data_IF_425139874488
#
_entry.id   IF_425139874488
#
_cell.length_a   1.000
_cell.length_b   1.000
_cell.length_c   1.000
_cell.angle_alpha   90.00
_cell.angle_beta   90.00
_cell.angle_gamma   90.00
#
_symmetry.space_group_name_H-M   'P 1'
#
loop_
_entity.id
_entity.type
_entity.pdbx_description
1 polymer ?
#
# COMPACT_ATOMS: atom_id res chain seq x y z
N UNK A 1 8.37 -13.04 11.03
CA UNK A 1 8.56 -12.27 12.23
C UNK A 1 8.31 -10.75 11.64
N UNK A 2 8.41 -9.97 11.35
CA UNK A 2 7.42 -8.83 11.01
C UNK A 2 8.56 -7.97 12.04
N UNK A 3 9.61 -7.14 11.31
CA UNK A 3 10.20 -6.19 11.79
C UNK A 3 9.50 -4.92 11.85
N UNK A 4 9.28 -4.14 13.06
CA UNK A 4 8.52 -3.20 12.88
C UNK A 4 9.50 -1.72 12.59
N UNK A 5 10.58 -2.20 12.21
CA UNK A 5 11.17 -0.98 11.80
C UNK A 5 11.33 -0.81 10.27
N UNK A 6 10.71 -1.76 9.21
CA UNK A 6 10.57 -1.86 8.17
C UNK A 6 9.41 -1.50 7.97
N UNK A 7 8.55 -0.48 7.11
CA UNK A 7 7.34 0.01 7.04
C UNK A 7 6.34 -1.28 6.69
N UNK A 8 6.15 -2.80 6.98
CA UNK A 8 5.49 -4.02 6.62
C UNK A 8 4.38 -3.77 7.75
N UNK A 9 3.16 -3.99 6.51
CA UNK A 9 1.98 -3.96 7.20
C UNK A 9 1.19 -5.41 6.31
N UNK A 10 0.55 -6.37 7.22
CA UNK A 10 -0.03 -7.55 6.84
C UNK A 10 -1.54 -7.17 6.40
N UNK A 11 -1.57 -8.02 5.63
CA UNK A 11 -2.97 -7.96 4.69
C UNK A 11 -3.38 -9.87 4.35
N UNK A 12 -4.49 -10.11 4.41
CA UNK A 12 -5.32 -11.25 4.80
C UNK A 12 -5.64 -11.64 3.28
N UNK A 13 -5.37 -12.49 2.43
CA UNK A 13 -6.06 -12.33 1.00
C UNK A 13 -6.35 -14.09 0.65
N UNK A 14 -7.72 -14.33 0.46
CA UNK A 14 -7.86 -15.82 0.04
C UNK A 14 -7.78 -16.84 1.53
N UNK A 15 -7.75 -15.68 2.93
CA UNK A 15 -7.38 -16.33 3.84
C UNK A 15 -5.88 -16.87 4.06
N UNK A 16 -5.20 -16.38 3.19
CA UNK A 16 -3.92 -16.47 3.21
C UNK A 16 -3.10 -14.83 3.83
N UNK A 17 -2.10 -15.24 4.47
CA UNK A 17 -1.67 -13.89 4.70
C UNK A 17 -0.79 -13.31 4.29
N UNK A 18 -0.63 -12.15 3.49
CA UNK A 18 0.74 -11.79 2.63
C UNK A 18 1.09 -10.42 3.57
N UNK A 19 2.43 -10.25 3.61
CA UNK A 19 3.07 -8.71 3.60
C UNK A 19 3.61 -7.80 2.66
N UNK A 20 2.82 -6.56 3.12
CA UNK A 20 2.65 -5.35 1.70
C UNK A 20 3.93 -4.90 2.57
N UNK A 21 4.79 -4.30 1.70
CA UNK A 21 5.97 -3.29 1.37
C UNK A 21 5.73 -2.13 0.78
N UNK A 22 5.92 -0.53 1.04
CA UNK A 22 6.21 0.32 -0.08
C UNK A 22 8.31 0.52 -0.43
N UNK A 23 8.69 -0.49 -1.15
CA UNK A 23 9.79 -0.09 -1.84
C UNK A 23 9.89 1.14 -2.93
N UNK A 24 10.84 1.58 -3.34
CA UNK A 24 10.93 2.79 -4.16
C UNK A 24 10.21 2.19 -5.48
N UNK A 25 11.55 0.84 -5.85
CA UNK A 25 9.92 0.57 -6.89
C UNK A 25 8.79 0.76 -7.06
N UNK A 26 8.02 -0.22 -5.83
CA UNK A 26 6.34 0.01 -5.19
C UNK A 26 6.07 1.54 -6.36
N UNK A 27 6.64 2.19 -4.77
CA UNK A 27 6.33 4.07 -5.12
C UNK A 27 6.56 4.20 -6.16
N UNK A 28 7.34 4.78 -7.30
CA UNK A 28 7.14 4.77 -8.87
C UNK A 28 6.38 3.96 -10.17
N UNK A 29 5.80 2.46 -9.29
CA UNK A 29 4.46 2.17 -9.90
C UNK A 29 3.64 2.68 -9.47
N UNK A 30 3.39 2.62 -8.42
CA UNK A 30 2.34 3.96 -7.66
C UNK A 30 2.08 5.28 -8.31
N UNK A 31 2.93 5.91 -8.15
CA UNK A 31 3.27 7.42 -9.07
C UNK A 31 2.37 6.98 -10.47
N UNK A 32 3.44 6.22 -11.22
CA UNK A 32 2.22 6.08 -12.95
C UNK A 32 1.30 5.94 -12.59
N UNK A 33 0.70 4.68 -11.91
CA UNK A 33 -0.60 4.33 -11.58
C UNK A 33 -1.59 5.16 -11.44
N UNK A 34 -1.14 6.06 -10.74
CA UNK A 34 -2.49 7.11 -9.82
C UNK A 34 -2.05 8.57 -11.15
N UNK A 35 -1.28 8.90 -11.70
CA UNK A 35 -0.75 10.11 -12.59
C UNK A 35 -0.51 11.00 -11.46
N UNK A 36 -0.08 10.79 -11.10
CA UNK A 36 0.11 11.77 -9.31
C UNK A 36 1.25 12.29 -9.55
N UNK A 37 1.41 13.91 -9.85
CA UNK A 37 2.34 14.46 -9.75
C UNK A 37 3.65 14.50 -8.90
N UNK A 38 3.22 13.76 -7.52
CA UNK A 38 4.68 13.58 -6.61
C UNK A 38 3.87 12.79 -5.48
N UNK A 39 4.48 12.04 -4.99
CA UNK A 39 4.73 11.18 -3.30
C UNK A 39 3.62 12.15 -2.66
N UNK A 40 4.03 13.58 -2.90
CA UNK A 40 3.28 14.26 -1.41
C UNK A 40 2.06 14.67 -2.07
N UNK A 41 1.58 14.59 -2.87
CA UNK A 41 0.04 15.10 -3.76
C UNK A 41 -0.43 13.66 -3.51
N UNK A 42 0.62 12.38 -3.58
CA UNK A 42 -0.10 10.95 -3.23
C UNK A 42 -0.98 10.84 -1.18
N UNK A 43 -0.05 11.68 -1.01
CA UNK A 43 -0.30 11.38 0.87
C UNK A 43 -1.24 12.34 0.98
N UNK A 44 -1.46 13.22 0.38
CA UNK A 44 -2.41 14.54 1.08
C UNK A 44 -3.83 14.10 0.43
N UNK A 45 -4.02 13.17 -0.87
CA UNK A 45 -5.05 12.76 -1.67
C UNK A 45 -5.25 11.62 -0.62
N UNK A 46 -4.47 10.81 0.11
CA UNK A 46 -4.97 9.57 0.67
C UNK A 46 -5.74 10.21 2.29
N UNK A 47 -4.88 11.08 2.79
CA UNK A 47 -5.15 11.59 3.98
C UNK A 47 -6.27 12.51 3.90
N UNK A 48 -6.97 13.29 2.62
CA UNK A 48 -7.99 13.89 2.62
C UNK A 48 -9.25 12.95 2.48
N UNK A 49 -8.85 11.88 2.49
CA UNK A 49 -10.08 10.60 1.89
C UNK A 49 -10.62 10.90 0.96
N UNK A 50 -9.33 11.54 -0.61
CA UNK A 50 -10.16 11.84 -1.85
C UNK A 50 -9.19 10.61 -3.12
N UNK A 51 -9.70 9.44 -2.44
CA UNK A 51 -9.61 7.96 -3.29
C UNK A 51 -10.36 7.56 -3.78
N UNK A 52 -10.25 6.95 -4.51
CA UNK A 52 -11.31 5.89 -5.10
C UNK A 52 -11.29 4.55 -4.92
N UNK A 53 -12.13 3.51 -4.98
CA UNK A 53 -11.50 1.88 -5.27
C UNK A 53 -10.57 1.44 -5.76
N UNK A 54 -10.05 2.16 -6.93
CA UNK A 54 -9.09 1.66 -7.79
C UNK A 54 -7.86 2.04 -7.25
N UNK A 55 -7.60 3.10 -6.79
CA UNK A 55 -6.47 3.89 -6.39
C UNK A 55 -6.07 2.48 -4.44
N UNK A 56 -6.76 2.78 -3.80
CA UNK A 56 -6.69 1.30 -2.61
C UNK A 56 -6.26 0.41 -3.64
N UNK A 57 -6.51 -0.09 -4.19
CA UNK A 57 -6.42 -1.02 -5.16
C UNK A 57 -4.58 -1.20 -5.77
N UNK A 58 -4.73 -0.17 -6.72
CA UNK A 58 -3.26 0.18 -6.79
C UNK A 58 -2.05 0.19 -5.80
N UNK A 59 -2.33 0.88 -4.29
CA UNK A 59 -1.76 1.19 -3.81
C UNK A 59 -1.38 -0.22 -2.99
N UNK A 60 -2.59 -1.08 -2.79
CA UNK A 60 -2.17 -2.95 -2.32
C UNK A 60 -1.28 -3.44 -3.17
N UNK A 61 -1.29 -3.27 -4.36
CA UNK A 61 -1.10 -3.99 -5.30
C UNK A 61 0.50 -3.69 -5.53
N UNK A 62 0.67 -1.94 -5.49
CA UNK A 62 2.48 -1.78 -5.25
C UNK A 62 2.77 -2.68 -3.89
N UNK A 63 2.00 -2.09 -2.46
CA UNK A 63 2.73 -2.62 -1.29
C UNK A 63 2.79 -3.76 -1.21
N UNK A 64 2.04 -5.20 -2.19
CA UNK A 64 2.24 -6.48 -2.03
C UNK A 64 3.61 -7.08 -3.04
N UNK A 65 3.56 -6.10 -4.13
CA UNK A 65 4.99 -6.34 -4.87
C UNK A 65 6.62 -6.16 -4.17
N UNK A 66 5.69 -5.08 -3.10
CA UNK A 66 7.26 -4.86 -2.47
C UNK A 66 7.30 -5.71 -1.12
N UNK A 67 6.38 -6.87 -1.14
CA UNK A 67 6.24 -7.52 0.12
C UNK A 67 6.70 -8.92 -0.81
N UNK A 68 6.96 -9.37 -1.68
CA UNK A 68 7.48 -10.48 -2.80
C UNK A 68 6.43 -10.71 -3.33
N UNK A 69 4.85 -10.44 -3.12
CA UNK A 69 3.38 -10.92 -3.84
C UNK A 69 3.69 -11.01 -5.83
N UNK A 70 3.62 -11.71 -6.45
CA UNK A 70 3.47 -11.84 -8.05
C UNK A 70 2.59 -12.03 -8.52
N UNK A 71 0.99 -11.60 -7.98
CA UNK A 71 -0.38 -11.91 -8.33
C UNK A 71 -0.65 -10.52 -9.58
N UNK A 72 -1.71 -10.36 -10.10
CA UNK A 72 -1.69 -9.02 -11.03
C UNK A 72 -3.19 -8.25 -10.17
N UNK A 73 -3.26 -7.07 -10.80
CA UNK A 73 -4.20 -6.12 -10.09
C UNK A 73 -5.84 -7.14 -10.32
N UNK A 74 -5.80 -8.19 -11.51
CA UNK A 74 -7.18 -8.65 -11.78
C UNK A 74 -7.38 -9.73 -10.62
N UNK A 75 -6.26 -10.22 -10.37
CA UNK A 75 -5.83 -11.38 -9.49
C UNK A 75 -6.35 -10.99 -8.03
N UNK A 76 -5.93 -9.76 -7.52
CA UNK A 76 -6.31 -8.66 -6.63
C UNK A 76 -7.65 -8.26 -6.60
N UNK A 77 -8.48 -7.95 -7.52
CA UNK A 77 -10.05 -7.61 -7.70
C UNK A 77 -10.92 -8.94 -7.41
N UNK A 78 -10.24 -9.80 -7.53
CA UNK A 78 -11.14 -10.92 -7.43
C UNK A 78 -10.76 -11.49 -6.29
N UNK A 79 -9.90 -11.17 -5.34
CA UNK A 79 -9.73 -12.08 -4.19
C UNK A 79 -10.30 -11.59 -3.22
N UNK A 80 -10.62 -12.14 -2.64
CA UNK A 80 -11.22 -11.96 -0.51
C UNK A 80 -10.00 -11.23 0.07
N UNK A 81 -10.38 -10.22 0.51
CA UNK A 81 -9.83 -9.56 1.54
C UNK A 81 -10.55 -9.66 2.98
N UNK A 82 -9.96 -10.23 3.61
CA UNK A 82 -10.11 -10.40 5.32
C UNK A 82 -10.54 -8.90 5.71
N UNK A 83 -11.68 -9.05 6.05
CA UNK A 83 -12.76 -7.40 6.79
C UNK A 83 -13.09 -6.86 5.90
N UNK A 84 -12.81 -6.96 4.41
CA UNK A 84 -13.40 -6.42 3.25
C UNK A 84 -13.02 -5.34 3.22
N UNK A 85 -13.49 -4.37 1.79
CA UNK A 85 -12.97 -2.93 1.81
C UNK A 85 -12.75 -1.76 2.37
N UNK A 86 -12.96 -2.10 3.83
CA UNK A 86 -12.85 -1.31 4.83
C UNK A 86 -11.62 -1.68 5.50
N UNK A 87 -11.24 -3.02 5.68
CA UNK A 87 -10.16 -3.42 6.21
C UNK A 87 -9.09 -3.16 5.39
N UNK A 88 -9.14 -3.48 4.03
CA UNK A 88 -8.58 -2.81 2.71
C UNK A 88 -7.88 -1.46 2.34
N UNK A 89 -8.84 -0.79 2.60
CA UNK A 89 -8.31 0.78 2.90
C UNK A 89 -7.55 1.09 4.15
N UNK A 90 -7.93 0.81 5.54
CA UNK A 90 -7.10 0.49 6.62
C UNK A 90 -5.77 0.52 6.16
N UNK A 91 -5.66 -0.96 5.52
CA UNK A 91 -4.02 -0.81 5.54
C UNK A 91 -3.42 -0.24 4.37
N UNK A 92 -4.45 0.03 3.43
CA UNK A 92 -3.31 0.65 2.56
C UNK A 92 -3.39 1.98 3.22
N UNK A 93 -4.10 2.85 3.81
CA UNK A 93 -3.08 4.31 4.61
C UNK A 93 -2.22 3.85 5.75
N UNK A 94 -2.65 2.86 6.53
CA UNK A 94 -1.67 2.29 7.86
C UNK A 94 0.01 2.26 6.95
N UNK A 95 -0.41 1.44 5.55
CA UNK A 95 1.37 1.41 4.45
C UNK A 95 1.24 2.43 4.17
N UNK A 96 0.97 3.73 3.60
CA UNK A 96 1.35 5.23 3.63
C UNK A 96 2.29 5.48 4.62
N UNK A 97 1.23 5.63 5.71
CA UNK A 97 1.90 6.16 7.48
C UNK A 97 3.26 5.88 7.48
N UNK A 98 3.37 3.98 7.38
CA UNK A 98 4.68 3.53 7.84
C UNK A 98 5.34 3.77 7.03
N UNK A 99 5.46 3.77 5.88
CA UNK A 99 6.55 3.80 4.55
C UNK A 99 7.33 5.89 4.77
N UNK A 100 6.29 6.28 5.12
CA UNK A 100 6.98 7.54 4.97
C UNK A 100 7.38 8.11 6.71
N UNK A 101 6.64 8.09 7.62
CA UNK A 101 6.78 7.68 9.54
C UNK A 101 8.47 7.51 10.16
N UNK A 102 8.89 6.72 8.74
CA UNK A 102 10.54 6.37 9.14
C UNK A 102 11.41 7.39 8.02
N UNK A 103 10.82 8.60 7.29
CA UNK A 103 11.38 9.41 6.66
C UNK A 103 11.71 10.89 7.14
N UNK A 104 10.79 11.04 8.24
CA UNK A 104 11.01 12.06 8.86
C UNK A 104 12.23 11.99 10.36
N UNK A 105 12.49 11.21 10.21
CA UNK A 105 13.73 10.88 11.60
C UNK A 105 15.06 10.62 10.48
N UNK A 106 15.44 11.21 9.25
CA UNK A 106 16.64 11.65 8.16
C UNK A 106 17.16 12.78 8.56
N UNK A 107 16.75 13.59 9.02
CA UNK A 107 17.56 14.98 9.13
C UNK A 107 18.15 14.88 10.62
N UNK A 108 19.03 14.57 10.43
CA UNK A 108 20.29 14.71 11.04
C UNK A 108 21.54 15.49 10.94
#
# INVERSE_FOLDING_TARGET
MVNRWRGDVALEIDGQRHVMRLTLGALAELEDALEADSLVALIERFETGAFRARDVLALLLAGLRGGGWTGSAADLAQAEIAGGPVAASRAAAELITRAFAGADDGAV
#
